data_IF_140663510758
#
_entry.id   IF_140663510758
#
_cell.length_a   1.000
_cell.length_b   1.000
_cell.length_c   1.000
_cell.angle_alpha   90.00
_cell.angle_beta   90.00
_cell.angle_gamma   90.00
#
_symmetry.space_group_name_H-M   'P 1'
#
loop_
_entity.id
_entity.type
_entity.pdbx_description
1 polymer ?
#
# COMPACT_ATOMS: atom_id res chain seq x y z
N UNK A 1 12.64 -5.12 -0.38
CA UNK A 1 12.05 -6.53 -0.60
C UNK A 1 12.67 -7.59 0.68
N UNK A 2 10.96 -7.65 1.07
CA UNK A 2 11.18 -8.66 2.75
C UNK A 2 10.84 -9.88 1.95
N UNK A 3 11.78 -10.88 2.31
CA UNK A 3 11.36 -12.43 1.90
C UNK A 3 10.94 -12.82 2.80
N UNK A 4 9.67 -13.11 2.92
CA UNK A 4 8.87 -13.58 4.38
C UNK A 4 8.88 -14.87 4.22
N UNK A 5 9.39 -16.04 4.97
CA UNK A 5 9.89 -16.89 5.16
C UNK A 5 9.02 -17.66 6.05
N UNK A 6 7.65 -18.15 5.00
CA UNK A 6 6.33 -19.15 5.32
C UNK A 6 7.22 -20.26 5.88
N UNK A 7 8.02 -20.47 7.11
CA UNK A 7 8.26 -22.28 7.67
C UNK A 7 8.24 -21.97 8.85
N UNK A 8 7.74 -22.38 9.89
CA UNK A 8 7.43 -22.79 11.07
C UNK A 8 8.88 -23.15 11.52
N UNK A 9 9.55 -22.58 12.75
CA UNK A 9 10.77 -23.57 13.46
C UNK A 9 10.62 -24.85 13.56
N UNK A 10 9.10 -25.28 13.83
CA UNK A 10 8.91 -26.42 14.68
C UNK A 10 8.43 -27.87 13.06
N UNK A 11 7.76 -27.00 12.15
CA UNK A 11 7.02 -27.99 10.95
C UNK A 11 8.37 -27.77 9.83
N UNK A 12 8.84 -28.54 9.46
CA UNK A 12 9.59 -28.95 8.17
C UNK A 12 8.38 -27.92 6.78
N UNK A 13 7.08 -27.32 7.03
CA UNK A 13 6.18 -27.22 5.66
C UNK A 13 5.22 -26.20 5.97
N UNK A 14 4.92 -25.25 5.38
CA UNK A 14 3.66 -24.22 5.55
C UNK A 14 2.64 -25.04 4.81
N UNK A 15 2.52 -25.79 4.20
CA UNK A 15 1.29 -26.64 3.37
C UNK A 15 1.50 -27.82 3.71
N UNK A 16 0.42 -28.74 4.56
CA UNK A 16 0.23 -29.92 4.45
C UNK A 16 -0.98 -30.62 4.07
N UNK A 17 -0.96 -31.93 3.90
CA UNK A 17 -1.63 -32.96 3.24
C UNK A 17 -2.24 -33.51 4.35
N UNK A 18 -3.48 -33.62 5.11
CA UNK A 18 -3.89 -34.57 6.21
C UNK A 18 -5.21 -34.93 5.87
N UNK A 19 -5.17 -36.66 5.71
CA UNK A 19 -5.82 -37.13 5.19
C UNK A 19 -6.50 -37.08 3.64
N UNK A 20 -6.63 -38.45 3.19
CA UNK A 20 -7.08 -38.44 1.23
C UNK A 20 -8.68 -37.07 1.71
N UNK A 21 -9.14 -36.41 2.19
CA UNK A 21 -10.49 -36.21 2.46
C UNK A 21 -10.66 -35.23 2.90
N UNK A 22 -9.33 -34.52 2.85
CA UNK A 22 -9.28 -33.08 3.44
C UNK A 22 -7.90 -32.72 2.11
N UNK A 23 -8.95 -31.33 1.98
CA UNK A 23 -7.60 -30.45 0.57
C UNK A 23 -6.81 -30.19 1.33
N UNK A 24 -6.17 -28.80 1.25
CA UNK A 24 -4.90 -28.10 1.02
C UNK A 24 -5.06 -27.32 2.71
N UNK A 25 -3.97 -27.77 3.32
CA UNK A 25 -4.12 -26.64 4.82
C UNK A 25 -3.05 -25.65 4.72
N UNK A 26 -3.45 -24.52 5.22
CA UNK A 26 -2.42 -23.57 5.46
C UNK A 26 -2.23 -22.96 6.57
N UNK A 27 -0.81 -23.48 7.13
CA UNK A 27 -0.64 -22.95 8.24
C UNK A 27 -0.73 -24.47 10.03
N UNK A 28 0.11 -24.14 10.61
CA UNK A 28 0.21 -25.31 11.48
C UNK A 28 -1.06 -26.01 12.41
N UNK A 29 -1.93 -24.71 12.58
CA UNK A 29 -3.21 -24.80 13.30
C UNK A 29 -4.47 -24.86 12.77
N UNK A 30 -4.33 -25.19 10.96
CA UNK A 30 -4.94 -25.32 10.36
C UNK A 30 -6.02 -24.21 10.16
N UNK A 31 -5.41 -23.02 10.35
CA UNK A 31 -5.98 -21.54 9.66
C UNK A 31 -6.72 -21.65 8.26
N UNK A 32 -6.47 -22.14 7.59
CA UNK A 32 -7.44 -22.00 6.35
C UNK A 32 -7.24 -23.96 5.99
N UNK A 33 -8.39 -24.12 5.91
CA UNK A 33 -8.29 -25.28 4.91
C UNK A 33 -9.52 -25.21 4.11
N UNK A 34 -9.05 -26.06 2.78
CA UNK A 34 -10.07 -26.45 2.01
C UNK A 34 -10.63 -28.13 1.89
N UNK A 35 -12.11 -27.77 2.41
CA UNK A 35 -12.93 -28.78 2.47
C UNK A 35 -13.92 -29.54 1.75
N UNK A 36 -14.11 -29.89 1.20
CA UNK A 36 -15.29 -30.41 0.34
C UNK A 36 -15.20 -29.04 -0.68
N UNK A 37 -14.80 -28.50 -1.50
CA UNK A 37 -14.66 -27.31 -2.73
C UNK A 37 -14.92 -25.64 -2.03
N UNK A 38 -15.03 -26.08 0.01
CA UNK A 38 -14.99 -24.61 0.55
C UNK A 38 -13.89 -24.40 1.22
N UNK A 39 -13.55 -23.30 1.36
CA UNK A 39 -12.56 -22.73 2.48
C UNK A 39 -13.17 -22.36 3.81
N UNK A 40 -12.33 -23.16 4.76
CA UNK A 40 -12.85 -23.12 6.27
C UNK A 40 -11.30 -22.46 6.90
N UNK A 41 -11.64 -21.09 7.53
CA UNK A 41 -11.10 -20.35 8.29
C UNK A 41 -11.07 -20.71 9.51
N UNK A 42 -10.01 -21.39 10.45
CA UNK A 42 -9.98 -21.63 11.93
C UNK A 42 -9.01 -21.15 12.37
N UNK A 43 -9.68 -19.82 13.61
CA UNK A 43 -8.48 -18.95 14.69
C UNK A 43 -7.63 -18.12 13.64
N UNK A 44 -7.71 -17.40 12.82
CA UNK A 44 -6.98 -16.43 11.83
C UNK A 44 -6.12 -16.00 13.54
N UNK A 45 -4.86 -15.32 13.01
CA UNK A 45 -3.81 -14.44 14.18
C UNK A 45 -2.93 -15.16 14.87
N UNK A 46 -2.50 -16.20 14.64
CA UNK A 46 -1.85 -17.55 15.05
C UNK A 46 -0.70 -17.51 14.12
N UNK A 47 -0.87 -17.96 13.11
CA UNK A 47 0.08 -17.87 12.19
C UNK A 47 0.46 -16.74 10.78
N UNK A 48 -0.85 -16.74 10.42
CA UNK A 48 -1.23 -15.60 9.33
C UNK A 48 -1.66 -14.36 10.67
N UNK A 49 -1.15 -12.82 9.88
CA UNK A 49 -1.79 -11.73 10.52
C UNK A 49 -3.40 -11.29 10.09
N UNK A 50 -4.04 -11.04 11.35
CA UNK A 50 -5.64 -10.87 11.32
C UNK A 50 -5.84 -9.87 10.22
N UNK A 51 -7.17 -10.59 9.84
CA UNK A 51 -7.70 -9.21 8.76
C UNK A 51 -8.56 -8.40 9.27
N UNK A 52 -8.44 -6.66 8.90
CA UNK A 52 -9.05 -5.53 9.07
C UNK A 52 -10.43 -6.10 9.36
N UNK A 53 -10.76 -6.72 8.32
CA UNK A 53 -12.30 -7.33 8.35
C UNK A 53 -12.67 -8.10 9.25
N UNK A 54 -13.66 -7.79 10.02
CA UNK A 54 -14.33 -9.02 11.32
C UNK A 54 -14.85 -10.45 10.49
N UNK A 55 -15.35 -10.09 9.63
CA UNK A 55 -15.98 -11.29 9.06
C UNK A 55 -15.05 -12.56 8.72
N UNK A 56 -13.78 -12.02 8.28
CA UNK A 56 -12.65 -13.36 8.48
C UNK A 56 -11.77 -13.72 9.27
N UNK A 57 -12.30 -12.67 10.61
CA UNK A 57 -11.81 -13.32 12.08
C UNK A 57 -12.90 -14.34 12.69
N UNK A 58 -13.82 -14.40 12.28
CA UNK A 58 -14.64 -15.68 12.98
C UNK A 58 -14.84 -16.64 12.33
N UNK A 59 -15.15 -17.92 12.97
CA UNK A 59 -15.44 -18.97 12.25
C UNK A 59 -16.49 -19.63 11.13
N UNK A 60 -15.71 -19.04 10.14
CA UNK A 60 -17.12 -19.18 8.46
C UNK A 60 -16.20 -20.35 7.94
N UNK A 61 -16.92 -20.70 6.90
CA UNK A 61 -16.91 -21.80 6.31
C UNK A 61 -17.26 -20.98 4.38
N UNK A 62 -16.54 -20.81 3.24
CA UNK A 62 -17.04 -19.87 2.52
C UNK A 62 -16.84 -20.98 1.24
N UNK A 63 -17.92 -20.99 0.41
CA UNK A 63 -17.86 -21.68 -1.16
C UNK A 63 -16.73 -21.13 -2.01
N UNK A 64 -16.14 -21.71 -2.53
CA UNK A 64 -14.79 -21.43 -3.67
C UNK A 64 -15.71 -21.25 -5.27
N UNK A 65 -15.96 -20.12 -5.63
CA UNK A 65 -16.19 -19.90 -6.60
C UNK A 65 -15.27 -19.84 -7.69
N UNK A 66 -14.17 -19.78 -7.58
CA UNK A 66 -13.08 -19.44 -8.23
C UNK A 66 -11.68 -19.67 -7.55
N UNK A 67 -10.76 -20.12 -8.05
CA UNK A 67 -9.71 -20.38 -7.59
C UNK A 67 -8.13 -20.25 -8.55
N UNK A 68 -7.42 -19.41 -8.50
CA UNK A 68 -6.53 -19.32 -9.30
C UNK A 68 -4.90 -19.15 -8.27
N UNK A 69 -4.10 -20.22 -9.36
CA UNK A 69 -2.48 -20.39 -8.55
C UNK A 69 -1.64 -19.84 -9.46
N UNK A 70 -0.76 -19.51 -9.02
CA UNK A 70 0.23 -18.77 -9.51
C UNK A 70 1.79 -18.55 -8.99
N UNK A 71 2.86 -19.68 -10.22
CA UNK A 71 4.12 -20.08 -9.84
C UNK A 71 4.60 -18.84 -10.37
N UNK A 72 5.32 -18.63 -9.50
CA UNK A 72 6.65 -17.01 -9.28
C UNK A 72 7.76 -18.13 -9.08
N UNK A 73 8.33 -17.83 -11.09
CA UNK A 73 9.67 -18.35 -10.88
C UNK A 73 10.46 -17.44 -10.87
N UNK A 74 12.02 -17.26 -10.51
CA UNK A 74 13.29 -16.48 -11.09
C UNK A 74 13.56 -17.11 -12.16
N UNK A 75 13.27 -17.47 -13.23
CA UNK A 75 13.25 -17.67 -14.63
C UNK A 75 12.04 -17.02 -15.45
N UNK A 76 12.57 -16.26 -16.23
CA UNK A 76 11.67 -15.30 -17.41
C UNK A 76 11.72 -16.66 -18.33
N UNK A 77 10.12 -17.37 -17.83
CA UNK A 77 9.48 -18.31 -18.51
C UNK A 77 9.02 -17.33 -20.06
N UNK A 78 9.77 -17.50 -21.25
CA UNK A 78 8.88 -16.68 -22.37
C UNK A 78 7.57 -17.76 -22.33
N UNK A 79 6.39 -17.08 -22.86
CA UNK A 79 5.02 -17.98 -22.76
C UNK A 79 5.77 -18.69 -24.14
N UNK A 80 5.70 -20.44 -23.69
CA UNK A 80 5.39 -21.23 -24.54
C UNK A 80 3.71 -21.76 -25.05
N UNK A 81 3.24 -21.39 -26.10
CA UNK A 81 1.79 -21.55 -26.01
C UNK A 81 1.53 -23.24 -25.61
N UNK A 82 1.48 -23.70 -24.79
CA UNK A 82 1.30 -24.85 -24.41
C UNK A 82 -0.42 -24.64 -25.23
N UNK A 83 -0.76 -25.55 -26.53
CA UNK A 83 -2.03 -26.06 -27.78
C UNK A 83 -2.27 -26.85 -26.51
N UNK A 84 -3.41 -26.38 -25.76
CA UNK A 84 -4.60 -26.93 -24.80
C UNK A 84 -5.24 -27.91 -26.03
N UNK A 85 -5.63 -28.85 -25.89
CA UNK A 85 -6.20 -30.10 -27.33
C UNK A 85 -6.83 -30.31 -26.30
N UNK A 86 -8.29 -29.58 -26.70
CA UNK A 86 -9.71 -29.91 -25.51
C UNK A 86 -10.80 -30.24 -27.32
N UNK A 87 -11.41 -30.93 -27.67
CA UNK A 87 -12.37 -31.11 -28.41
C UNK A 87 -13.40 -30.56 -28.23
N UNK A 88 -14.39 -29.38 -29.35
CA UNK A 88 -15.83 -29.76 -29.16
C UNK A 88 -16.55 -29.14 -28.66
N UNK A 89 -17.12 -28.58 -28.35
CA UNK A 89 -18.52 -27.64 -28.24
C UNK A 89 -18.58 -26.00 -28.76
N UNK A 90 -19.68 -26.11 -29.83
CA UNK A 90 -19.90 -24.18 -30.48
C UNK A 90 -20.85 -23.62 -29.74
N UNK A 91 -20.39 -22.39 -29.29
CA UNK A 91 -21.21 -21.17 -28.76
C UNK A 91 -20.16 -20.08 -29.69
N UNK A 92 -21.19 -19.67 -30.58
CA UNK A 92 -20.69 -18.29 -31.45
C UNK A 92 -20.49 -17.13 -30.56
N UNK A 93 -19.79 -17.31 -29.76
CA UNK A 93 -18.85 -15.36 -29.42
C UNK A 93 -18.43 -15.14 -30.64
N UNK A 94 -18.86 -13.76 -30.85
CA UNK A 94 -17.80 -13.14 -32.00
C UNK A 94 -16.61 -12.80 -31.46
N UNK A 95 -15.51 -13.23 -31.79
CA UNK A 95 -14.46 -13.57 -31.52
C UNK A 95 -13.34 -12.18 -32.32
N UNK A 96 -13.79 -11.00 -31.68
CA UNK A 96 -13.05 -9.79 -31.95
C UNK A 96 -11.62 -10.09 -32.13
N UNK A 97 -10.55 -10.73 -33.13
CA UNK A 97 -9.05 -10.84 -33.37
C UNK A 97 -8.64 -9.99 -33.40
N UNK A 98 -8.53 -8.86 -32.03
CA UNK A 98 -7.39 -7.60 -32.03
C UNK A 98 -6.46 -7.61 -32.89
N UNK A 99 -6.17 -7.19 -33.86
CA UNK A 99 -5.10 -7.34 -34.69
C UNK A 99 -3.61 -7.24 -33.79
N UNK A 100 -2.75 -7.68 -33.57
CA UNK A 100 -1.07 -8.16 -32.57
C UNK A 100 -0.73 -6.56 -32.66
N UNK A 101 -1.19 -5.42 -33.54
CA UNK A 101 -0.63 -4.12 -33.48
C UNK A 101 -1.49 -3.10 -32.50
N UNK A 102 -2.44 -3.39 -32.43
CA UNK A 102 -3.34 -3.04 -31.41
C UNK A 102 -3.30 -3.34 -30.26
N UNK A 103 -2.72 -4.34 -30.05
CA UNK A 103 -2.25 -5.17 -28.75
C UNK A 103 -0.96 -4.39 -28.08
N UNK A 104 0.10 -4.55 -29.35
CA UNK A 104 1.56 -3.79 -29.16
C UNK A 104 1.25 -1.96 -28.51
N UNK A 105 0.27 -1.66 -29.40
CA UNK A 105 -0.38 -0.05 -28.77
C UNK A 105 -0.77 0.11 -27.86
N UNK A 106 -1.68 -0.91 -27.29
CA UNK A 106 -2.29 -0.80 -26.06
C UNK A 106 -1.19 -0.99 -24.97
N UNK A 107 -0.16 -1.86 -25.00
CA UNK A 107 0.57 -2.40 -23.97
C UNK A 107 1.94 -1.16 -24.02
N UNK A 108 2.13 -0.38 -24.90
CA UNK A 108 2.73 1.20 -24.80
C UNK A 108 2.39 2.11 -24.40
N UNK A 109 1.19 2.14 -24.54
CA UNK A 109 0.47 3.27 -24.20
C UNK A 109 0.48 2.98 -22.39
N UNK A 110 -0.23 2.10 -22.20
CA UNK A 110 -0.03 1.41 -20.80
C UNK A 110 1.07 1.36 -20.20
N UNK A 111 2.65 1.03 -20.47
CA UNK A 111 3.71 1.27 -20.46
C UNK A 111 4.67 3.13 -20.02
N UNK A 112 4.15 3.56 -21.09
CA UNK A 112 4.19 5.38 -20.62
C UNK A 112 3.28 5.86 -20.17
N UNK A 113 1.93 5.69 -19.82
CA UNK A 113 1.12 6.13 -19.03
C UNK A 113 1.38 5.66 -17.45
N UNK A 114 2.41 4.63 -16.97
CA UNK A 114 2.71 3.62 -15.79
C UNK A 114 3.76 4.92 -15.34
N UNK A 115 5.11 4.81 -16.59
CA UNK A 115 6.00 5.77 -16.39
C UNK A 115 6.17 7.34 -16.12
N UNK A 116 5.16 7.65 -16.64
CA UNK A 116 4.22 8.93 -16.17
C UNK A 116 3.87 9.23 -14.43
N UNK A 117 2.50 8.03 -14.67
CA UNK A 117 2.48 8.54 -12.80
C UNK A 117 3.67 7.69 -12.16
N UNK A 118 4.90 7.32 -12.06
CA UNK A 118 5.70 6.67 -11.65
C UNK A 118 6.69 8.25 -10.93
N UNK A 119 6.81 9.14 -12.11
CA UNK A 119 7.44 10.12 -12.21
C UNK A 119 6.55 11.61 -11.36
N UNK A 120 5.14 11.45 -11.61
CA UNK A 120 4.56 12.30 -10.67
C UNK A 120 4.60 12.07 -9.27
N UNK A 121 4.43 10.56 -8.38
CA UNK A 121 4.97 9.60 -7.26
C UNK A 121 5.70 10.48 -7.13
N UNK A 122 7.44 9.88 -7.16
CA UNK A 122 8.47 10.51 -7.09
C UNK A 122 8.63 11.94 -7.05
N UNK A 123 7.89 12.89 -7.87
CA UNK A 123 7.67 14.27 -7.75
C UNK A 123 7.13 14.59 -6.26
N UNK A 124 5.88 14.24 -5.88
CA UNK A 124 5.10 14.18 -4.56
C UNK A 124 5.79 13.63 -3.35
N UNK A 125 6.69 12.49 -3.81
CA UNK A 125 7.33 11.84 -2.72
C UNK A 125 8.40 13.27 -1.95
N UNK A 126 8.86 14.09 -3.23
CA UNK A 126 10.01 14.79 -3.42
C UNK A 126 9.74 16.21 -2.35
N UNK A 127 8.32 16.18 -2.86
CA UNK A 127 7.97 17.63 -2.07
C UNK A 127 7.33 17.79 -0.94
N UNK A 128 6.73 16.60 -0.08
CA UNK A 128 6.97 16.06 1.17
C UNK A 128 7.63 15.85 2.13
N UNK A 129 9.00 15.36 1.25
CA UNK A 129 10.36 15.29 2.09
C UNK A 129 11.14 16.93 2.27
N UNK A 130 10.84 17.82 1.47
CA UNK A 130 10.71 18.87 1.40
C UNK A 130 9.95 19.92 2.73
N UNK A 131 8.96 19.46 2.64
CA UNK A 131 7.82 20.42 3.61
C UNK A 131 8.01 19.61 4.94
N UNK A 132 8.43 18.14 4.60
CA UNK A 132 9.51 17.73 6.27
C UNK A 132 10.35 18.50 6.87
N UNK A 133 11.16 18.81 6.23
CA UNK A 133 12.34 19.66 6.31
C UNK A 133 11.59 21.12 6.88
N UNK A 134 11.08 22.00 6.14
CA UNK A 134 10.83 23.11 6.39
C UNK A 134 9.91 22.82 7.58
N UNK A 135 9.37 22.04 7.83
CA UNK A 135 8.60 21.94 9.52
C UNK A 135 9.33 21.90 10.22
N UNK A 136 10.09 20.71 9.89
CA UNK A 136 11.38 20.24 10.68
C UNK A 136 12.60 21.62 11.40
N UNK A 137 12.95 22.56 10.63
CA UNK A 137 13.42 23.65 10.40
C UNK A 137 12.72 24.29 11.18
N UNK A 138 11.00 25.18 10.89
CA UNK A 138 10.39 25.85 11.22
C UNK A 138 9.89 26.06 12.74
N UNK A 139 9.55 24.34 12.99
CA UNK A 139 9.22 23.96 14.54
C UNK A 139 10.53 23.49 15.42
N UNK A 140 11.67 23.63 14.51
CA UNK A 140 12.85 22.70 15.18
C UNK A 140 14.02 24.52 16.38
N UNK A 141 12.96 24.79 16.28
CA UNK A 141 13.44 26.30 17.70
C UNK A 141 13.00 26.08 19.40
N UNK A 142 12.63 27.26 19.62
CA UNK A 142 11.95 26.95 21.14
C UNK A 142 10.49 27.35 20.24
N UNK A 143 9.30 26.22 21.28
CA UNK A 143 8.24 26.76 20.47
C UNK A 143 7.92 27.96 21.26
N UNK A 144 7.83 28.76 21.68
CA UNK A 144 7.86 30.57 22.37
C UNK A 144 8.00 31.28 20.50
N UNK A 145 9.09 30.91 19.83
CA UNK A 145 9.18 31.36 18.72
C UNK A 145 8.32 31.45 17.62
N UNK A 146 7.24 30.78 17.76
CA UNK A 146 6.55 30.83 16.50
C UNK A 146 5.22 31.52 17.16
N UNK A 147 4.65 32.89 16.31
CA UNK A 147 3.68 33.48 16.54
C UNK A 147 2.49 33.36 15.44
N UNK A 148 1.38 33.15 16.07
CA UNK A 148 0.00 33.35 15.13
C UNK A 148 -0.67 34.68 15.24
N UNK A 149 -0.80 35.15 13.99
CA UNK A 149 -1.63 36.64 13.77
C UNK A 149 -3.08 35.80 13.09
N UNK A 150 -3.59 36.89 13.14
CA UNK A 150 -5.03 37.02 12.60
C UNK A 150 -5.06 38.15 11.58
N UNK A 151 -5.05 38.18 10.76
CA UNK A 151 -4.70 39.05 9.49
C UNK A 151 -6.08 39.19 8.89
N UNK A 152 -7.24 40.26 9.15
CA UNK A 152 -8.81 40.05 8.21
C UNK A 152 -9.09 38.84 8.60
N UNK A 153 -9.13 38.19 9.25
CA UNK A 153 -9.96 36.85 9.19
C UNK A 153 -9.52 35.51 9.15
N UNK A 154 -7.74 35.57 8.16
CA UNK A 154 -7.12 34.73 8.11
C UNK A 154 -5.81 34.57 8.85
N UNK A 155 -6.28 33.29 9.81
CA UNK A 155 -4.81 32.80 10.86
C UNK A 155 -3.43 32.49 10.11
N UNK A 156 -2.37 33.47 10.20
CA UNK A 156 -0.66 32.91 9.69
C UNK A 156 0.02 32.58 10.87
N UNK A 157 0.97 31.69 10.76
CA UNK A 157 1.59 31.62 11.55
C UNK A 157 3.14 32.14 10.63
N UNK A 158 3.65 32.82 11.62
CA UNK A 158 5.26 32.87 11.64
C UNK A 158 6.41 32.61 12.53
N UNK A 159 7.37 32.91 12.42
CA UNK A 159 8.91 33.06 13.96
C UNK A 159 8.57 34.53 13.99
N UNK A 160 8.78 34.82 15.80
CA UNK A 160 9.31 35.84 15.99
C UNK A 160 10.10 36.81 15.31
N UNK A 161 11.44 36.02 15.12
CA UNK A 161 12.27 36.76 14.47
C UNK A 161 12.13 37.54 12.99
N UNK A 162 10.87 36.24 12.28
CA UNK A 162 10.52 37.40 11.08
C UNK A 162 10.21 38.84 11.26
N UNK A 163 9.22 38.75 12.71
CA UNK A 163 8.87 40.29 12.88
C UNK A 163 9.63 41.39 13.35
N UNK A 164 10.58 40.62 13.89
CA UNK A 164 11.71 41.66 14.58
C UNK A 164 12.48 42.18 13.63
N UNK A 165 12.80 41.52 12.21
CA UNK A 165 13.49 41.58 10.86
C UNK A 165 13.82 43.45 11.33
N UNK A 166 12.49 43.93 11.10
CA UNK A 166 12.67 45.72 11.63
C UNK A 166 12.37 46.30 12.70
N UNK A 167 13.73 46.65 13.12
CA UNK A 167 13.54 46.72 14.71
C UNK A 167 12.46 48.18 14.93
N UNK A 168 11.89 48.96 13.81
CA UNK A 168 11.59 50.35 14.58
C UNK A 168 10.37 49.75 13.98
N UNK A 169 9.23 48.87 13.65
CA UNK A 169 7.79 48.55 13.27
C UNK A 169 7.35 48.37 14.77
N UNK A 170 5.94 48.61 14.18
CA UNK A 170 4.75 48.08 15.35
C UNK A 170 4.68 47.02 15.48
N UNK A 171 5.13 45.92 14.50
CA UNK A 171 4.99 44.34 15.14
C UNK A 171 6.26 43.97 15.86
N UNK A 172 7.82 44.53 15.63
CA UNK A 172 8.97 44.40 16.57
C UNK A 172 8.81 44.85 17.46
N UNK A 173 8.18 46.02 17.66
CA UNK A 173 8.14 46.42 19.46
C UNK A 173 6.71 45.73 19.81
N UNK A 174 5.98 45.26 19.22
CA UNK A 174 5.08 44.55 20.08
C UNK A 174 5.25 43.31 20.53
N UNK A 175 6.21 42.63 20.02
CA UNK A 175 6.94 41.05 20.17
C UNK A 175 8.16 41.36 20.46
N UNK A 176 8.60 42.29 21.37
CA UNK A 176 9.68 42.64 21.67
C UNK A 176 9.94 42.34 22.86
N UNK A 177 10.68 41.32 23.94
CA UNK A 177 10.86 40.28 24.85
C UNK A 177 11.28 41.77 26.24
N UNK A 178 12.25 42.65 25.73
CA UNK A 178 12.71 43.40 26.69
C UNK A 178 12.08 44.52 26.99
N UNK A 179 10.91 44.53 25.82
CA UNK A 179 10.04 45.63 26.53
C UNK A 179 8.71 44.00 27.15
N UNK A 180 8.61 43.30 27.41
CA UNK A 180 7.45 42.54 28.01
C UNK A 180 8.39 42.00 28.79
N UNK A 181 8.82 42.69 30.18
CA UNK A 181 9.00 41.83 31.31
C UNK A 181 8.28 42.28 31.99
N UNK A 182 7.33 41.46 32.55
CA UNK A 182 6.10 41.52 33.56
C UNK A 182 4.85 41.46 32.82
N UNK A 183 4.07 40.02 32.87
CA UNK A 183 3.13 39.44 32.47
C UNK A 183 2.55 38.59 33.16
#
# INVERSE_FOLDING_TARGET
SAKMKLVDAESKYAIGHYHTNYGLRFGPNTELATINGSVSMYCIGKTYERSPFEELNELHTYEIKEMEVFQVSDEVRVPTRQKSRSPDASEEGEERNASPVEISDAIDSKWTALKDLDAEIISLENSFTDEEKFITSFVGGSTSDVVTLNVSGTVMATKRQTLLVISESMLAQQFDDTKWTEQ
#
